data_IF_831675360479
#
_entry.id   IF_831675360479
#
_cell.length_a   1.000
_cell.length_b   1.000
_cell.length_c   1.000
_cell.angle_alpha   90.00
_cell.angle_beta   90.00
_cell.angle_gamma   90.00
#
_symmetry.space_group_name_H-M   'P 1'
#
loop_
_entity.id
_entity.type
_entity.pdbx_description
1 polymer ?
#
# COMPACT_ATOMS: atom_id res chain seq x y z
N UNK A 1 12.37 -26.27 9.68
CA UNK A 1 12.95 -26.90 10.59
C UNK A 1 13.10 -28.41 9.96
N UNK A 2 13.77 -29.33 9.71
CA UNK A 2 14.46 -30.65 9.44
C UNK A 2 14.64 -31.52 10.09
N UNK A 3 15.15 -30.96 11.71
CA UNK A 3 15.96 -31.75 12.94
C UNK A 3 15.72 -30.65 14.33
N UNK A 4 15.98 -32.08 15.19
CA UNK A 4 16.30 -30.93 16.32
C UNK A 4 17.46 -30.30 16.39
N UNK A 5 17.06 -28.97 17.12
CA UNK A 5 18.17 -28.33 17.31
C UNK A 5 17.79 -26.85 16.10
N UNK A 6 17.94 -27.38 15.03
CA UNK A 6 17.40 -26.37 14.14
C UNK A 6 16.39 -25.17 14.47
N UNK A 7 16.82 -23.87 15.00
CA UNK A 7 16.16 -23.12 15.32
C UNK A 7 15.77 -22.19 13.68
N UNK A 8 14.66 -21.57 13.92
CA UNK A 8 14.56 -20.33 12.40
C UNK A 8 15.78 -19.42 12.59
N UNK A 9 16.35 -19.39 11.29
CA UNK A 9 17.32 -18.24 11.07
C UNK A 9 16.38 -16.85 11.63
N UNK A 10 17.63 -15.98 12.52
CA UNK A 10 16.76 -14.71 12.97
C UNK A 10 16.85 -14.09 11.37
N UNK A 11 15.78 -13.24 11.80
CA UNK A 11 15.30 -12.66 10.93
C UNK A 11 16.40 -11.26 10.02
N UNK A 12 17.23 -11.03 10.88
CA UNK A 12 18.32 -10.26 10.18
C UNK A 12 19.04 -10.96 9.44
N UNK A 13 19.33 -12.33 9.68
CA UNK A 13 20.15 -13.19 9.11
C UNK A 13 19.64 -13.91 7.56
N UNK A 14 18.03 -13.45 7.39
CA UNK A 14 17.34 -13.81 6.20
C UNK A 14 17.26 -12.34 5.01
N UNK A 15 16.64 -11.32 5.87
CA UNK A 15 16.33 -10.20 5.77
C UNK A 15 16.86 -9.07 6.00
N UNK A 16 18.33 -9.09 5.48
CA UNK A 16 19.61 -8.15 6.52
C UNK A 16 19.09 -6.93 6.19
N UNK A 17 17.93 -6.38 5.28
CA UNK A 17 17.36 -4.87 4.95
C UNK A 17 15.82 -4.86 5.79
N UNK A 18 14.86 -5.53 5.87
CA UNK A 18 14.22 -5.35 6.10
C UNK A 18 13.37 -6.09 7.63
N UNK A 19 14.33 -5.80 8.72
CA UNK A 19 14.10 -7.34 9.75
C UNK A 19 14.46 -5.36 10.92
N UNK A 20 13.22 -5.71 11.85
CA UNK A 20 12.95 -4.90 13.12
C UNK A 20 11.61 -4.21 13.19
N UNK A 21 10.92 -4.53 12.63
CA UNK A 21 9.13 -3.80 12.54
C UNK A 21 8.36 -5.37 12.77
N UNK A 22 7.39 -5.86 13.13
CA UNK A 22 6.72 -7.08 13.15
C UNK A 22 7.28 -8.14 11.89
N UNK A 23 6.70 -7.21 10.36
CA UNK A 23 6.98 -8.23 9.56
C UNK A 23 7.84 -7.44 8.51
N UNK A 24 8.24 -8.58 7.20
CA UNK A 24 8.96 -8.02 6.16
C UNK A 24 8.42 -6.94 5.50
N UNK A 25 6.97 -6.73 5.50
CA UNK A 25 6.41 -5.36 4.34
C UNK A 25 6.66 -4.21 5.49
N UNK A 26 6.01 -4.70 6.65
CA UNK A 26 6.15 -3.50 7.66
C UNK A 26 7.69 -3.02 7.57
N UNK A 27 8.32 -3.38 7.14
CA UNK A 27 9.64 -2.72 7.07
C UNK A 27 9.56 -1.85 6.01
N UNK A 28 9.25 -2.43 4.68
CA UNK A 28 9.40 -1.75 3.70
C UNK A 28 8.66 -0.57 3.75
N UNK A 29 6.87 -0.95 4.49
CA UNK A 29 6.58 0.41 4.87
C UNK A 29 7.14 1.87 5.57
N UNK A 30 7.79 1.04 6.23
CA UNK A 30 8.24 2.26 7.09
C UNK A 30 9.64 2.94 7.00
N UNK A 31 10.41 2.11 5.90
CA UNK A 31 11.49 2.53 4.77
C UNK A 31 11.06 3.90 4.28
N UNK A 32 9.75 3.29 3.22
CA UNK A 32 8.95 4.33 2.76
C UNK A 32 8.52 5.70 3.13
N UNK A 33 8.07 5.40 4.73
CA UNK A 33 7.28 6.57 5.19
C UNK A 33 9.04 7.44 5.92
N UNK A 34 10.14 6.96 5.89
CA UNK A 34 11.75 7.83 5.86
C UNK A 34 12.04 8.54 4.50
N UNK A 35 11.83 7.52 3.53
CA UNK A 35 12.22 8.07 2.50
C UNK A 35 11.37 9.10 2.10
N UNK A 36 9.84 9.40 2.39
CA UNK A 36 9.22 10.25 2.05
C UNK A 36 9.61 11.26 3.02
N UNK A 37 9.35 11.70 4.00
CA UNK A 37 9.74 12.02 5.35
C UNK A 37 11.04 12.97 4.91
N UNK A 38 12.35 12.07 4.53
CA UNK A 38 13.71 12.68 4.53
C UNK A 38 13.48 13.65 2.73
N UNK A 39 12.64 12.85 1.95
CA UNK A 39 12.61 14.04 0.70
C UNK A 39 11.40 15.55 0.77
N UNK A 40 10.59 15.47 1.70
CA UNK A 40 9.35 16.09 1.80
C UNK A 40 10.04 17.72 2.28
N UNK A 41 9.23 18.29 2.36
CA UNK A 41 9.46 19.94 2.89
C UNK A 41 8.76 20.16 3.80
N UNK A 42 8.50 19.20 4.81
CA UNK A 42 8.00 18.96 6.24
C UNK A 42 8.75 19.26 7.22
N UNK A 43 8.60 20.35 7.94
CA UNK A 43 9.37 20.50 9.00
C UNK A 43 9.31 19.73 9.89
N UNK A 44 10.52 18.34 10.27
CA UNK A 44 10.03 16.70 10.94
C UNK A 44 11.66 17.02 11.43
N UNK A 45 12.07 15.96 12.76
CA UNK A 45 13.15 15.33 12.76
C UNK A 45 13.54 14.35 11.87
N UNK A 46 15.06 15.64 11.32
CA UNK A 46 15.15 14.28 10.07
C UNK A 46 16.46 13.37 10.76
N UNK A 47 17.21 13.56 11.84
CA UNK A 47 18.07 12.92 12.71
C UNK A 47 18.55 11.53 12.71
N UNK A 48 19.22 10.77 11.96
CA UNK A 48 19.30 9.05 11.42
C UNK A 48 18.97 8.78 10.43
N UNK A 49 17.68 9.67 9.93
CA UNK A 49 17.21 8.73 8.54
C UNK A 49 18.54 8.24 7.69
N UNK A 50 19.15 9.14 7.22
CA UNK A 50 20.24 8.53 6.57
C UNK A 50 20.99 7.43 7.02
N UNK A 51 21.56 7.64 7.66
CA UNK A 51 22.36 6.67 8.32
C UNK A 51 21.66 5.24 8.80
N UNK A 52 20.28 5.49 9.11
CA UNK A 52 19.66 3.76 8.51
C UNK A 52 19.65 3.50 7.35
N UNK A 53 18.97 4.57 6.68
CA UNK A 53 18.83 3.98 5.15
C UNK A 53 19.75 3.61 5.09
N UNK A 54 21.02 4.49 4.67
CA UNK A 54 22.27 3.78 4.32
C UNK A 54 23.00 2.24 4.79
N UNK A 55 22.76 2.07 5.84
CA UNK A 55 22.88 0.82 6.32
C UNK A 55 21.60 -0.74 5.72
N UNK A 56 20.51 0.02 5.77
CA UNK A 56 19.07 -1.01 5.80
C UNK A 56 18.98 -1.36 4.35
N UNK A 57 19.66 -0.32 3.50
CA UNK A 57 19.32 -0.30 2.28
C UNK A 57 20.92 -0.69 1.67
N UNK A 58 21.97 -1.30 2.21
CA UNK A 58 23.36 -1.38 1.54
C UNK A 58 22.98 -2.27 0.18
N UNK A 59 23.73 -2.04 -0.74
CA UNK A 59 23.72 -3.11 -2.24
C UNK A 59 23.61 -4.29 -1.91
N UNK A 60 23.95 -5.20 -0.78
CA UNK A 60 24.37 -6.40 -0.36
C UNK A 60 23.47 -6.63 0.60
N UNK A 61 22.79 -5.45 1.00
CA UNK A 61 21.82 -6.50 1.80
C UNK A 61 20.71 -6.47 0.87
N UNK A 62 20.03 -5.31 0.02
CA UNK A 62 19.83 -5.54 -0.60
C UNK A 62 19.54 -6.39 -1.68
N UNK A 63 20.78 -7.16 -2.52
CA UNK A 63 20.73 -8.30 -2.85
C UNK A 63 20.39 -9.48 -2.65
N UNK A 64 20.79 -9.82 -1.16
CA UNK A 64 19.83 -10.92 -0.76
C UNK A 64 18.39 -10.95 -0.43
N UNK A 65 17.97 -9.38 -0.17
CA UNK A 65 16.37 -9.65 -0.41
C UNK A 65 16.02 -9.80 -1.46
N UNK A 66 16.57 -9.93 -2.72
CA UNK A 66 15.98 -9.76 -3.80
C UNK A 66 16.03 -11.15 -4.71
N UNK A 67 17.40 -12.01 -3.84
CA UNK A 67 17.99 -13.17 -4.15
C UNK A 67 16.22 -14.62 -3.48
N UNK A 68 16.40 -13.73 -2.51
CA UNK A 68 15.25 -14.27 -1.38
C UNK A 68 13.83 -14.42 -2.20
N UNK A 69 13.61 -13.15 -2.32
CA UNK A 69 12.39 -12.84 -3.66
C UNK A 69 12.39 -13.46 -4.37
N UNK A 70 13.68 -13.67 -5.25
CA UNK A 70 13.16 -14.66 -6.94
C UNK A 70 13.41 -16.31 -6.15
N UNK A 71 13.49 -16.48 -5.18
CA UNK A 71 13.68 -17.94 -4.72
C UNK A 71 12.24 -18.07 -4.38
N UNK A 72 11.69 -17.52 -3.51
CA UNK A 72 10.26 -17.04 -2.92
C UNK A 72 8.98 -16.50 -3.83
N UNK A 73 8.72 -16.87 -4.63
CA UNK A 73 7.91 -15.36 -5.49
C UNK A 73 6.70 -15.38 -5.14
N UNK A 74 6.05 -16.36 -4.13
CA UNK A 74 5.18 -16.37 -3.10
C UNK A 74 5.32 -15.16 -1.96
N UNK A 75 6.42 -15.16 -1.45
CA UNK A 75 6.42 -14.21 -0.19
C UNK A 75 6.06 -13.14 -0.52
N UNK A 76 5.23 -12.40 0.83
CA UNK A 76 4.61 -11.53 0.73
C UNK A 76 3.64 -11.01 -0.72
N UNK A 77 3.58 -11.51 -1.12
CA UNK A 77 2.58 -11.32 -2.79
C UNK A 77 1.05 -11.18 -2.62
N UNK A 78 0.17 -10.32 -2.61
CA UNK A 78 0.58 -9.38 -3.66
C UNK A 78 1.47 -8.25 -2.56
N UNK A 79 0.74 -7.82 -1.55
CA UNK A 79 0.80 -6.53 -0.68
C UNK A 79 2.73 -6.14 -0.51
N UNK A 80 3.49 -7.10 0.28
CA UNK A 80 4.66 -6.55 0.12
C UNK A 80 5.96 -6.59 -0.58
N UNK A 81 5.48 -7.31 -1.93
CA UNK A 81 6.14 -7.04 -3.04
C UNK A 81 5.58 -5.89 -3.80
N UNK A 82 4.20 -5.40 -4.18
CA UNK A 82 3.80 -4.29 -4.12
C UNK A 82 4.58 -2.82 -3.90
N UNK A 83 4.45 -2.78 -2.40
CA UNK A 83 4.90 -1.89 -1.66
C UNK A 83 6.76 -1.79 -1.96
N UNK A 84 7.44 -2.92 -2.43
CA UNK A 84 8.79 -3.09 -2.73
C UNK A 84 9.08 -2.16 -3.68
N UNK A 85 7.97 -2.50 -4.74
CA UNK A 85 7.94 -1.55 -6.12
C UNK A 85 7.97 0.04 -6.13
N UNK A 86 6.37 0.65 -5.07
CA UNK A 86 6.16 1.86 -4.32
C UNK A 86 7.38 2.34 -3.70
N UNK A 87 7.83 1.75 -2.76
CA UNK A 87 9.25 2.24 -2.16
C UNK A 87 10.59 2.74 -3.20
N UNK A 88 10.67 2.00 -4.54
CA UNK A 88 11.61 2.18 -5.22
C UNK A 88 11.21 3.13 -5.74
N UNK A 89 10.19 3.22 -6.42
CA UNK A 89 9.48 4.65 -7.22
C UNK A 89 9.76 6.09 -6.28
N UNK A 90 9.43 5.57 -5.32
CA UNK A 90 9.49 6.88 -4.73
C UNK A 90 11.02 7.68 -4.26
N UNK A 91 11.73 6.65 -3.93
CA UNK A 91 13.25 6.54 -3.98
C UNK A 91 13.89 6.75 -4.93
N UNK A 92 13.47 7.11 -5.96
CA UNK A 92 13.75 7.41 -7.47
C UNK A 92 14.11 8.76 -7.24
N UNK A 93 15.89 8.93 -7.77
CA UNK A 93 16.89 9.94 -7.70
C UNK A 93 17.02 10.53 -6.73
N UNK A 94 17.10 9.43 -5.30
CA UNK A 94 17.50 9.35 -4.25
C UNK A 94 18.80 8.82 -4.23
N UNK A 95 19.61 8.51 -3.65
CA UNK A 95 20.99 8.01 -2.93
C UNK A 95 20.81 6.24 -3.04
N UNK A 96 19.56 6.12 -2.45
CA UNK A 96 19.69 4.46 -2.10
C UNK A 96 18.54 3.72 -3.78
N UNK A 97 18.35 4.69 -4.60
CA UNK A 97 17.60 3.89 -5.96
C UNK A 97 18.11 2.98 -6.18
N UNK A 98 19.30 2.98 -6.57
CA UNK A 98 20.40 2.26 -7.55
C UNK A 98 20.42 0.66 -6.54
N UNK A 99 20.60 0.96 -5.49
CA UNK A 99 20.58 -0.12 -4.62
C UNK A 99 19.71 -0.91 -3.98
N UNK A 100 18.21 -0.27 -4.41
CA UNK A 100 16.93 -1.05 -4.72
C UNK A 100 15.93 -1.57 -5.76
N UNK A 101 17.11 -0.81 -6.97
CA UNK A 101 16.59 -1.23 -8.72
C UNK A 101 16.83 -2.90 -8.39
N UNK A 102 17.10 -4.40 -7.94
CA UNK A 102 17.51 -5.51 -7.74
C UNK A 102 16.21 -6.02 -7.46
N UNK A 103 15.83 -5.81 -6.25
CA UNK A 103 14.55 -6.55 -5.44
C UNK A 103 13.48 -5.57 -6.39
N UNK A 104 13.62 -4.23 -7.18
CA UNK A 104 12.24 -4.08 -7.69
C UNK A 104 12.43 -4.73 -8.62
N UNK A 105 12.88 -5.03 -9.34
CA UNK A 105 13.26 -6.05 -10.96
C UNK A 105 12.52 -7.54 -10.56
N UNK A 106 12.91 -7.94 -8.71
CA UNK A 106 12.62 -8.82 -8.83
C UNK A 106 11.14 -9.06 -8.71
N UNK A 107 10.33 -8.58 -7.78
CA UNK A 107 9.30 -8.16 -7.37
C UNK A 107 8.06 -7.91 -8.88
N UNK A 108 8.52 -6.92 -9.59
CA UNK A 108 8.21 -6.43 -11.10
C UNK A 108 8.01 -8.08 -11.80
N UNK A 109 8.77 -8.99 -11.75
CA UNK A 109 9.41 -10.24 -12.62
C UNK A 109 7.70 -10.73 -11.96
N UNK A 110 8.04 -11.60 -11.11
CA UNK A 110 6.94 -12.02 -10.22
C UNK A 110 5.36 -12.07 -10.29
N UNK A 111 5.16 -10.30 -10.40
CA UNK A 111 4.18 -9.70 -10.82
C UNK A 111 4.08 -10.06 -12.50
N UNK A 112 4.78 -9.99 -13.37
CA UNK A 112 4.89 -10.25 -15.12
C UNK A 112 4.49 -11.93 -15.08
N UNK A 113 4.71 -12.70 -13.94
CA UNK A 113 4.77 -14.15 -13.87
C UNK A 113 3.67 -14.85 -13.26
N UNK A 114 2.56 -14.08 -12.73
CA UNK A 114 1.28 -14.11 -11.40
C UNK A 114 0.20 -13.99 -11.64
N UNK A 115 0.48 -12.12 -13.17
CA UNK A 115 -1.06 -11.72 -13.16
C UNK A 115 -1.42 -12.30 -13.81
N UNK A 116 -1.03 -12.84 -15.02
CA UNK A 116 -1.90 -13.84 -15.83
C UNK A 116 -2.77 -14.80 -15.46
N UNK A 117 -2.12 -15.37 -14.27
CA UNK A 117 -2.51 -16.69 -13.65
C UNK A 117 -3.65 -16.19 -12.94
N UNK A 118 -3.70 -15.15 -12.14
CA UNK A 118 -4.86 -14.37 -11.53
C UNK A 118 -6.19 -14.90 -11.71
N UNK A 119 -7.24 -15.49 -11.69
CA UNK A 119 -8.61 -15.88 -12.62
C UNK A 119 -9.15 -14.32 -11.92
N UNK A 120 -9.78 -14.34 -10.30
CA UNK A 120 -10.20 -13.77 -9.78
C UNK A 120 -9.51 -12.91 -9.22
N UNK A 121 -10.23 -11.37 -8.67
CA UNK A 121 -9.69 -10.37 -8.00
C UNK A 121 -9.48 -11.17 -6.69
N UNK A 122 -8.97 -10.50 -5.72
CA UNK A 122 -8.93 -10.66 -3.84
C UNK A 122 -9.63 -9.02 -3.78
N UNK A 123 -10.55 -8.91 -3.11
CA UNK A 123 -11.46 -7.94 -2.90
C UNK A 123 -10.98 -7.71 -1.51
N UNK A 124 -10.87 -8.76 -0.64
CA UNK A 124 -10.59 -8.18 0.81
C UNK A 124 -9.92 -7.14 1.45
N UNK A 125 -10.16 -6.71 2.69
CA UNK A 125 -9.76 -5.26 3.35
C UNK A 125 -8.45 -5.24 3.40
N UNK A 126 -7.41 -6.40 3.34
CA UNK A 126 -6.38 -7.02 3.91
C UNK A 126 -5.35 -7.04 2.88
N UNK A 127 -4.11 -7.49 2.99
CA UNK A 127 -2.77 -7.87 2.53
C UNK A 127 -3.07 -8.08 1.03
N UNK A 128 -4.25 -9.34 0.79
CA UNK A 128 -4.68 -10.12 -0.54
C UNK A 128 -5.27 -8.86 -1.23
N UNK A 129 -5.44 -7.84 -1.01
CA UNK A 129 -6.03 -7.39 -2.04
C UNK A 129 -5.74 -6.58 -3.31
N UNK A 130 -6.04 -6.98 -4.00
CA UNK A 130 -5.35 -7.13 -5.75
C UNK A 130 -5.60 -5.83 -6.53
N UNK A 131 -6.60 -4.88 -6.15
CA UNK A 131 -7.06 -3.26 -6.46
C UNK A 131 -5.62 -2.49 -6.07
N UNK A 132 -5.59 -2.44 -4.46
CA UNK A 132 -4.45 -2.12 -3.61
C UNK A 132 -2.94 -2.20 -4.40
N UNK A 133 -2.61 -4.03 -4.48
CA UNK A 133 -1.57 -3.53 -4.80
C UNK A 133 -1.32 -3.48 -6.77
N UNK A 134 -2.24 -3.47 -7.07
CA UNK A 134 -2.11 -3.03 -8.27
C UNK A 134 -2.07 -1.48 -9.11
N UNK A 135 -2.94 -0.74 -8.04
CA UNK A 135 -2.26 0.57 -7.81
C UNK A 135 -1.43 0.85 -7.26
N UNK A 136 -0.20 -0.08 -6.31
CA UNK A 136 0.85 0.47 -5.90
C UNK A 136 1.76 0.41 -7.26
N UNK A 137 1.63 -0.79 -7.52
CA UNK A 137 2.64 -1.16 -8.85
C UNK A 137 2.42 -0.35 -9.99
N UNK A 138 1.31 0.53 -10.34
CA UNK A 138 1.70 1.29 -11.75
C UNK A 138 2.28 2.24 -12.02
N UNK A 139 2.79 3.00 -10.52
CA UNK A 139 3.84 4.02 -10.84
C UNK A 139 4.86 3.51 -11.74
N UNK A 140 5.48 2.63 -10.49
CA UNK A 140 6.84 1.59 -11.11
C UNK A 140 7.06 1.74 -12.23
N UNK A 141 5.87 0.78 -13.14
CA UNK A 141 5.75 0.31 -13.93
C UNK A 141 5.48 1.42 -14.82
N UNK A 142 4.92 2.57 -15.36
CA UNK A 142 5.33 3.86 -16.22
C UNK A 142 6.04 4.63 -16.14
N UNK A 143 7.23 4.47 -14.89
CA UNK A 143 8.47 4.85 -14.68
C UNK A 143 9.43 3.82 -15.27
N UNK A 144 9.32 2.67 -15.59
CA UNK A 144 10.38 1.56 -15.92
C UNK A 144 10.12 0.37 -16.70
N UNK A 145 8.54 -0.24 -16.66
CA UNK A 145 8.54 -0.95 -17.43
C UNK A 145 7.38 -0.66 -18.19
N UNK A 146 7.13 -0.42 -19.18
CA UNK A 146 5.80 -0.53 -20.37
C UNK A 146 5.26 -1.62 -20.68
N UNK A 147 5.74 -2.81 -20.26
CA UNK A 147 5.33 -4.15 -20.09
C UNK A 147 4.26 -4.39 -19.34
N UNK A 148 4.84 -4.11 -17.97
CA UNK A 148 4.23 -4.64 -16.98
C UNK A 148 3.33 -3.56 -16.71
N UNK A 149 3.33 -2.41 -17.10
CA UNK A 149 2.48 -1.16 -16.92
C UNK A 149 1.07 -1.84 -17.93
N UNK A 150 1.57 -2.10 -18.87
CA UNK A 150 0.27 -2.80 -19.87
C UNK A 150 -0.37 -3.83 -19.20
N UNK A 151 0.53 -4.63 -18.75
CA UNK A 151 -0.14 -5.53 -17.99
C UNK A 151 -0.82 -5.28 -16.60
N UNK A 152 -0.97 -4.47 -15.74
CA UNK A 152 -1.30 -4.01 -14.90
C UNK A 152 -2.78 -3.37 -15.21
N UNK A 153 -2.45 -2.58 -16.52
CA UNK A 153 -4.12 -1.85 -16.66
C UNK A 153 -4.67 -2.85 -17.43
N UNK A 154 -4.31 -3.99 -17.84
CA UNK A 154 -5.34 -5.40 -18.43
C UNK A 154 -5.83 -5.64 -17.61
N UNK A 155 -5.02 -6.01 -16.83
CA UNK A 155 -5.57 -6.59 -15.12
C UNK A 155 -6.81 -6.23 -14.46
N UNK A 156 -5.97 -4.79 -14.41
CA UNK A 156 -7.17 -3.80 -13.88
C UNK A 156 -8.55 -3.99 -14.61
N UNK A 157 -8.66 -3.49 -15.72
CA UNK A 157 -9.85 -3.73 -16.95
C UNK A 157 -10.13 -5.17 -17.11
N UNK A 158 -9.47 -6.21 -16.89
CA UNK A 158 -10.21 -7.39 -17.12
C UNK A 158 -11.08 -8.16 -15.35
N UNK A 159 -10.74 -7.31 -14.47
CA UNK A 159 -11.04 -7.29 -13.04
C UNK A 159 -12.46 -6.43 -12.57
N UNK A 160 -12.16 -5.08 -12.97
CA UNK A 160 -13.37 -4.19 -12.52
C UNK A 160 -13.99 -3.44 -13.50
N UNK A 161 -13.47 -3.44 -14.70
CA UNK A 161 -14.47 -2.76 -15.65
C UNK A 161 -15.74 -2.71 -15.87
N UNK A 162 -16.22 -4.38 -15.28
CA UNK A 162 -17.77 -4.57 -15.48
C UNK A 162 -18.35 -4.28 -14.22
N UNK A 163 -17.55 -3.96 -12.96
CA UNK A 163 -18.14 -3.96 -11.63
C UNK A 163 -18.84 -3.04 -11.58
N UNK A 164 -20.46 -3.07 -11.12
CA UNK A 164 -21.42 -1.97 -10.68
C UNK A 164 -22.07 -2.25 -9.39
N UNK A 165 -22.66 -1.76 -8.49
CA UNK A 165 -23.16 -1.59 -7.65
C UNK A 165 -22.82 -2.25 -6.23
N UNK A 166 -21.26 -1.98 -6.29
CA UNK A 166 -20.59 -2.37 -4.97
C UNK A 166 -21.51 -3.05 -3.42
N UNK A 167 -21.53 -3.38 -2.66
CA UNK A 167 -22.51 -3.62 -1.60
C UNK A 167 -21.82 -2.78 -0.32
N UNK A 168 -21.64 -1.59 -0.56
CA UNK A 168 -21.02 -0.77 0.71
C UNK A 168 -20.82 -1.17 2.18
N UNK A 169 -22.47 -1.10 2.02
CA UNK A 169 -23.06 -1.67 3.30
C UNK A 169 -22.15 -3.34 3.93
N UNK A 170 -21.52 -3.71 3.35
CA UNK A 170 -21.01 -5.21 3.60
C UNK A 170 -19.68 -4.97 4.77
N UNK A 171 -19.20 -3.09 4.29
CA UNK A 171 -17.84 -2.55 4.73
C UNK A 171 -18.00 -2.05 6.06
N UNK A 172 -17.50 -2.03 7.63
CA UNK A 172 -16.14 -2.86 7.42
C UNK A 172 -16.24 -4.61 7.83
N UNK A 173 -15.42 -5.11 7.84
CA UNK A 173 -14.94 -6.56 8.54
C UNK A 173 -14.25 -6.07 9.39
N UNK A 174 -14.26 -7.08 10.45
CA UNK A 174 -13.62 -6.62 11.74
C UNK A 174 -12.74 -6.33 11.46
N UNK A 175 -11.60 -6.63 11.25
CA UNK A 175 -10.16 -6.93 10.72
C UNK A 175 -9.69 -6.29 9.39
N UNK A 176 -10.62 -5.20 8.83
CA UNK A 176 -9.79 -4.58 7.74
C UNK A 176 -9.03 -3.12 8.02
N UNK A 177 -8.20 -3.51 7.21
CA UNK A 177 -7.64 -2.11 7.31
C UNK A 177 -7.67 -1.28 6.12
N UNK A 178 -8.02 -2.05 4.52
CA UNK A 178 -8.15 -1.12 3.09
C UNK A 178 -9.83 -1.24 3.15
N UNK A 179 -10.00 -0.57 2.39
CA UNK A 179 -11.55 -0.49 1.75
C UNK A 179 -11.47 -1.11 0.65
N UNK A 180 -12.09 -2.54 0.59
CA UNK A 180 -12.28 -2.81 -0.39
C UNK A 180 -12.66 -2.16 -1.70
N UNK A 181 -14.00 -1.46 -1.78
CA UNK A 181 -14.67 -0.37 -3.04
C UNK A 181 -13.85 0.70 -3.21
N UNK A 182 -13.14 1.49 -2.40
CA UNK A 182 -12.41 2.65 -2.01
C UNK A 182 -11.02 2.20 -3.06
N UNK A 183 -10.30 0.80 -2.61
CA UNK A 183 -9.17 0.30 -3.64
C UNK A 183 -9.57 0.41 -4.78
N UNK A 184 -10.52 -0.17 -5.04
CA UNK A 184 -11.27 -0.66 -6.42
C UNK A 184 -11.08 0.64 -7.55
N UNK A 185 -12.12 1.43 -6.39
CA UNK A 185 -12.34 3.16 -7.22
C UNK A 185 -10.73 3.74 -7.66
N UNK A 186 -10.17 3.59 -6.34
CA UNK A 186 -9.19 4.70 -6.36
C UNK A 186 -7.76 3.92 -7.62
N UNK A 187 -7.63 2.80 -7.76
CA UNK A 187 -7.02 1.98 -9.39
C UNK A 187 -7.55 2.53 -10.31
N UNK A 188 -9.11 2.40 -10.18
CA UNK A 188 -9.91 2.26 -11.76
C UNK A 188 -9.64 3.91 -11.89
N UNK A 189 -9.10 5.11 -11.22
CA UNK A 189 -9.50 6.28 -11.12
C UNK A 189 -8.38 6.72 -12.26
N UNK A 190 -6.92 6.17 -11.96
CA UNK A 190 -6.10 5.87 -12.41
C UNK A 190 -5.92 5.60 -14.12
N UNK A 191 -6.91 4.07 -14.67
CA UNK A 191 -7.17 3.35 -15.68
C UNK A 191 -8.07 3.71 -16.55
N UNK A 192 -8.89 4.33 -15.90
CA UNK A 192 -10.53 4.67 -16.93
C UNK A 192 -10.27 5.92 -17.49
N UNK A 193 -10.08 6.20 -18.68
CA UNK A 193 -10.94 7.19 -19.20
C UNK A 193 -12.06 8.34 -18.90
N UNK A 194 -13.01 7.30 -18.41
CA UNK A 194 -14.61 7.90 -18.20
C UNK A 194 -14.98 7.19 -16.80
N UNK A 195 -13.92 7.61 -15.56
CA UNK A 195 -13.50 6.88 -14.43
C UNK A 195 -15.26 8.21 -13.91
N UNK A 196 -15.63 9.08 -13.70
CA UNK A 196 -16.79 9.55 -13.41
C UNK A 196 -18.12 9.01 -13.72
N UNK A 197 -18.52 8.47 -14.84
CA UNK A 197 -19.37 7.55 -15.01
C UNK A 197 -19.39 6.22 -14.78
N UNK A 198 -18.20 5.55 -14.73
CA UNK A 198 -17.67 4.39 -14.28
C UNK A 198 -18.37 4.19 -12.47
N UNK A 199 -17.78 5.15 -11.59
CA UNK A 199 -17.79 5.52 -10.40
C UNK A 199 -19.47 5.54 -10.02
N UNK A 200 -20.27 5.89 -10.88
CA UNK A 200 -21.62 6.64 -10.42
C UNK A 200 -22.62 5.14 -11.24
N UNK A 201 -21.58 4.49 -11.62
CA UNK A 201 -22.68 2.79 -11.89
C UNK A 201 -21.59 1.96 -10.82
N UNK A 202 -20.80 2.41 -10.12
CA UNK A 202 -19.87 1.06 -9.27
C UNK A 202 -20.31 1.26 -7.83
N UNK A 203 -20.32 2.97 -7.24
CA UNK A 203 -20.39 3.03 -5.99
C UNK A 203 -21.57 4.63 -6.05
N UNK A 204 -22.78 4.31 -6.50
CA UNK A 204 -23.49 5.84 -6.55
C UNK A 204 -23.30 6.22 -4.72
N UNK A 205 -23.39 5.44 -4.21
CA UNK A 205 -23.71 6.29 -2.91
C UNK A 205 -22.37 5.96 -1.90
N UNK A 206 -21.10 6.57 -2.11
CA UNK A 206 -19.94 6.41 -1.24
C UNK A 206 -19.80 6.98 0.21
N UNK A 207 -21.04 6.61 1.13
CA UNK A 207 -21.17 7.30 2.40
C UNK A 207 -20.60 5.94 3.39
N UNK A 208 -19.48 6.26 3.74
CA UNK A 208 -18.78 5.03 4.45
C UNK A 208 -18.54 6.33 6.16
N UNK A 209 -18.98 5.62 7.11
CA UNK A 209 -19.12 5.76 8.30
C UNK A 209 -17.30 5.63 9.03
N UNK A 210 -16.61 6.02 9.82
CA UNK A 210 -15.66 5.86 10.47
C UNK A 210 -15.68 4.57 11.33
N UNK A 211 -14.65 3.92 10.99
CA UNK A 211 -14.52 2.62 11.57
C UNK A 211 -14.43 2.76 13.41
N UNK A 212 -15.41 2.12 14.75
CA UNK A 212 -14.67 2.18 15.74
C UNK A 212 -13.96 1.19 15.70
N UNK A 213 -12.98 1.66 16.63
CA UNK A 213 -11.85 0.21 17.22
C UNK A 213 -12.31 0.25 18.72
N UNK A 214 -12.73 -1.22 18.84
CA UNK A 214 -12.47 -0.97 20.54
C UNK A 214 -11.83 -1.70 21.45
N UNK A 215 -10.47 -2.32 20.44
CA UNK A 215 -9.03 -2.09 20.95
C UNK A 215 -8.33 -2.23 20.26
N UNK A 216 -7.59 -0.95 20.66
CA UNK A 216 -5.92 -0.85 20.02
C UNK A 216 -4.65 -1.85 20.38
N UNK A 217 -5.10 -2.50 21.73
CA UNK A 217 -3.81 -3.16 21.46
C UNK A 217 -4.57 -4.70 21.19
N UNK A 218 -5.27 -5.02 20.49
CA UNK A 218 -5.55 -6.57 19.97
C UNK A 218 -4.67 -5.93 18.29
N UNK A 219 -4.07 -6.99 18.03
CA UNK A 219 -3.29 -6.63 16.28
C UNK A 219 -3.81 -6.57 15.39
N UNK A 220 -5.57 -7.12 15.34
CA UNK A 220 -6.60 -7.34 14.30
C UNK A 220 -7.65 -6.24 14.20
N UNK A 221 -7.94 -5.98 15.50
CA UNK A 221 -9.06 -4.75 15.64
C UNK A 221 -8.06 -3.75 15.62
N UNK A 222 -7.32 -3.17 15.97
CA UNK A 222 -6.15 -2.67 15.56
C UNK A 222 -6.33 -2.08 14.20
N UNK A 223 -6.07 -2.77 12.84
CA UNK A 223 -6.47 -2.52 11.82
C UNK A 223 -7.41 -1.39 11.14
N UNK A 224 -8.34 -1.24 12.27
CA UNK A 224 -9.35 -0.54 11.67
C UNK A 224 -8.94 0.75 11.77
N UNK A 225 -7.80 1.09 12.48
CA UNK A 225 -7.19 2.59 12.57
C UNK A 225 -6.88 2.61 11.02
N UNK A 226 -6.27 2.00 10.95
CA UNK A 226 -5.16 2.33 9.06
C UNK A 226 -6.72 1.94 8.21
N UNK A 227 -7.82 1.50 8.52
CA UNK A 227 -8.87 1.43 7.70
C UNK A 227 -9.46 3.16 7.76
N UNK A 228 -9.50 3.21 8.46
CA UNK A 228 -10.00 5.19 8.68
C UNK A 228 -9.07 6.05 7.53
N UNK A 229 -7.51 5.67 8.20
CA UNK A 229 -6.68 6.42 7.18
C UNK A 229 -6.89 6.27 6.11
N UNK A 230 -6.67 4.69 5.14
CA UNK A 230 -6.79 4.25 4.05
C UNK A 230 -8.49 4.62 3.47
N UNK A 231 -9.40 4.69 4.01
CA UNK A 231 -10.76 5.62 3.51
C UNK A 231 -10.16 6.74 3.35
N UNK A 232 -9.90 7.70 4.14
CA UNK A 232 -9.64 9.06 3.61
C UNK A 232 -8.63 8.91 2.87
N UNK A 233 -7.86 8.83 2.74
CA UNK A 233 -6.27 8.89 1.40
C UNK A 233 -7.55 8.35 0.33
N UNK A 234 -8.24 7.23 0.17
CA UNK A 234 -9.13 6.79 -1.21
C UNK A 234 -10.54 7.75 -1.65
N UNK A 235 -10.79 8.18 -0.56
CA UNK A 235 -11.61 9.66 -1.38
C UNK A 235 -11.07 10.47 -1.18
N UNK A 236 -10.04 10.78 -0.69
CA UNK A 236 -9.17 12.16 -1.75
C UNK A 236 -8.77 12.25 -3.05
N UNK A 237 -8.00 11.11 -3.30
CA UNK A 237 -7.81 10.50 -4.72
C UNK A 237 -8.98 10.17 -5.62
N UNK A 238 -9.73 9.93 -5.09
CA UNK A 238 -11.24 9.51 -6.00
C UNK A 238 -11.91 10.98 -6.11
N UNK A 239 -11.93 11.59 -5.10
CA UNK A 239 -12.17 13.16 -5.45
C UNK A 239 -11.19 13.94 -6.13
N UNK A 240 -10.17 13.99 -6.24
CA UNK A 240 -9.09 14.31 -7.22
C UNK A 240 -8.92 13.98 -8.75
N UNK A 241 -9.60 12.59 -8.69
CA UNK A 241 -9.82 12.42 -10.10
C UNK A 241 -11.23 12.55 -11.26
N UNK A 242 -12.00 12.92 -10.23
CA UNK A 242 -13.14 14.00 -10.78
C UNK A 242 -13.05 15.54 -11.23
N UNK A 243 -13.82 15.73 -12.40
CA UNK A 243 -14.01 17.16 -12.44
C UNK A 243 -14.26 18.00 -11.40
N UNK A 244 -13.58 19.17 -11.04
CA UNK A 244 -13.84 20.12 -9.90
C UNK A 244 -15.42 20.50 -9.79
N UNK A 245 -15.88 21.02 -10.76
CA UNK A 245 -17.32 21.29 -10.14
C UNK A 245 -18.20 19.99 -10.32
N UNK A 246 -17.67 18.58 -9.98
CA UNK A 246 -18.18 17.56 -9.57
C UNK A 246 -19.12 17.41 -8.19
N UNK A 247 -20.33 17.17 -8.08
CA UNK A 247 -21.23 17.34 -6.96
C UNK A 247 -20.87 16.55 -6.06
N UNK A 248 -20.06 15.15 -6.25
CA UNK A 248 -19.63 14.40 -5.51
C UNK A 248 -18.06 15.14 -4.89
N UNK A 249 -17.49 15.74 -4.90
CA UNK A 249 -16.16 16.36 -4.83
C UNK A 249 -15.69 16.92 -2.89
N UNK A 250 -16.91 17.35 -3.15
CA UNK A 250 -17.00 18.34 -1.60
C UNK A 250 -18.12 16.91 -0.88
N UNK A 251 -18.29 16.17 -0.59
CA UNK A 251 -18.78 15.13 -0.21
C UNK A 251 -18.00 14.10 0.37
N UNK A 252 -16.83 13.65 -0.62
CA UNK A 252 -16.18 12.70 -0.51
C UNK A 252 -14.86 13.56 -0.11
N UNK A 253 -14.71 14.51 -0.20
CA UNK A 253 -13.54 15.58 1.19
C UNK A 253 -13.78 15.60 2.57
N UNK A 254 -15.11 16.14 2.45
CA UNK A 254 -15.69 16.24 4.21
C UNK A 254 -15.84 14.29 4.75
N UNK A 255 -15.92 13.82 3.98
CA UNK A 255 -15.66 12.26 4.37
C UNK A 255 -14.62 12.08 4.96
N UNK A 256 -13.79 11.82 3.76
CA UNK A 256 -11.94 11.95 4.36
C UNK A 256 -11.54 12.13 5.39
N UNK A 257 -12.35 13.97 5.65
CA UNK A 257 -11.55 14.45 6.82
C UNK A 257 -12.33 13.81 7.94
N UNK A 258 -13.58 13.41 8.10
CA UNK A 258 -14.10 12.22 9.11
C UNK A 258 -13.61 11.60 9.53
N UNK A 259 -12.84 10.68 8.56
CA UNK A 259 -11.89 9.37 8.69
C UNK A 259 -10.42 9.23 9.26
N UNK A 260 -9.80 11.13 8.88
CA UNK A 260 -8.92 11.09 9.10
C UNK A 260 -8.49 11.50 10.54
N UNK A 261 -9.75 12.67 10.86
CA UNK A 261 -9.78 13.01 12.33
C UNK A 261 -10.35 11.88 13.46
N UNK A 262 -10.47 10.81 12.73
CA UNK A 262 -11.05 9.72 13.29
C UNK A 262 -9.51 8.66 14.43
N UNK A 263 -8.36 8.57 13.23
CA UNK A 263 -7.73 7.61 13.94
C UNK A 263 -6.09 8.63 13.21
N UNK A 264 -6.23 9.84 13.35
CA UNK A 264 -4.59 10.59 12.93
C UNK A 264 -3.79 10.46 14.38
N UNK A 265 -4.55 10.40 15.67
CA UNK A 265 -4.33 10.67 17.20
C UNK A 265 -3.45 9.96 17.45
N UNK A 266 -3.88 8.51 16.47
CA UNK A 266 -3.23 6.77 17.41
C UNK A 266 -2.53 6.44 16.95
N UNK A 267 -1.58 7.10 15.41
CA UNK A 267 -0.83 7.07 14.57
C UNK A 267 0.79 6.88 15.57
N UNK A 268 0.82 7.90 16.66
CA UNK A 268 1.83 7.92 18.20
C UNK A 268 1.79 7.79 18.87
N UNK A 269 2.07 6.99 20.14
CA UNK A 269 1.65 7.54 21.34
C UNK A 269 0.66 5.95 22.13
N UNK A 270 0.69 5.41 20.74
CA UNK A 270 -0.07 4.40 21.62
C UNK A 270 0.37 3.04 21.32
N UNK A 271 -0.14 1.76 21.25
CA UNK A 271 0.32 0.38 21.09
C UNK A 271 0.91 0.04 20.00
N UNK A 272 1.89 -0.93 20.06
CA UNK A 272 2.80 -1.18 19.04
C UNK A 272 1.80 -1.64 18.07
N UNK A 273 0.99 -2.54 18.13
CA UNK A 273 0.41 -2.78 17.43
C UNK A 273 -0.69 -2.14 16.43
N UNK A 274 -0.50 -0.88 16.98
CA UNK A 274 -0.75 0.39 15.97
C UNK A 274 0.27 1.01 15.63
N UNK A 275 1.61 1.81 16.46
CA UNK A 275 2.61 1.94 15.75
C UNK A 275 3.40 1.33 14.78
N UNK A 276 3.71 0.34 14.69
CA UNK A 276 4.40 -0.02 13.98
C UNK A 276 4.12 -0.32 12.25
N UNK A 277 3.20 0.68 11.91
CA UNK A 277 2.58 0.54 10.77
C UNK A 277 1.83 1.59 10.26
N UNK A 278 0.75 2.16 11.43
CA UNK A 278 -0.11 3.14 11.08
C UNK A 278 0.39 4.65 10.44
N UNK A 279 1.59 5.17 10.87
CA UNK A 279 2.35 6.26 10.26
C UNK A 279 2.26 6.25 8.35
N UNK A 280 2.44 5.02 7.90
CA UNK A 280 2.45 4.91 6.14
C UNK A 280 1.49 5.32 5.70
N UNK A 281 0.18 4.79 6.58
CA UNK A 281 -1.22 5.65 5.95
C UNK A 281 -1.35 6.90 6.40
N UNK A 282 -0.99 7.25 7.70
CA UNK A 282 -1.00 8.98 7.66
C UNK A 282 0.02 9.96 6.67
N UNK A 283 0.72 9.31 6.35
CA UNK A 283 1.77 9.41 5.40
C UNK A 283 1.00 9.67 3.86
N UNK A 284 0.49 8.86 3.43
CA UNK A 284 -0.27 8.45 2.33
C UNK A 284 -1.63 9.28 2.14
N UNK A 285 -2.37 10.31 3.17
CA UNK A 285 -2.82 10.96 3.19
C UNK A 285 -2.10 12.79 2.12
N UNK A 286 -1.09 12.64 2.57
CA UNK A 286 -0.40 13.72 1.56
C UNK A 286 -0.05 13.45 0.24
N UNK A 287 -0.57 12.41 -0.06
CA UNK A 287 -0.08 11.76 -1.84
C UNK A 287 -1.72 11.70 -2.24
N UNK A 288 -1.54 13.54 -2.61
CA UNK A 288 -2.41 13.20 -3.87
C UNK A 288 -2.33 13.44 -5.15
N UNK A 289 -0.74 12.56 -5.34
CA UNK A 289 -0.25 12.22 -6.81
C UNK A 289 -1.50 10.47 -7.29
#
# INVERSE_FOLDING_TARGET
MQGPGDHPAHPRDVHPSFHGSFDWHSCLEMHWVLVRLHQSDLDVPRGGIEALLDERLAPEAVAVEAAYCAENPHHSRPYGQAWALWLAHDAAGSRWADALAPLARTAAANFTAWLPKLTYPVRQGMHGNTAFALSRILPYAEANDPALRQLVVDTALRMFASDKAYPADYEPSGFDFLSPALCEAELMASVLPDFPAWLAEFLPEAAFTPAHVSDSTDGLIAHLHGLNLSRAWGLRRIASALPPDDARVEPLLESAKRHAEAALSEVSGSDFAVEHWLAVYALLLLDVR
#
